data_IF_415631194730
#
_entry.id   IF_415631194730
#
_cell.length_a   1.000
_cell.length_b   1.000
_cell.length_c   1.000
_cell.angle_alpha   90.00
_cell.angle_beta   90.00
_cell.angle_gamma   90.00
#
_symmetry.space_group_name_H-M   'P 1'
#
loop_
_entity.id
_entity.type
_entity.pdbx_description
1 polymer ?
#
# COMPACT_ATOMS: atom_id res chain seq x y z
N UNK A 1 6.56 29.21 -30.36
CA UNK A 1 6.55 29.07 -28.59
C UNK A 1 5.04 28.31 -28.20
N UNK A 2 4.16 27.67 -29.09
CA UNK A 2 3.12 26.53 -28.45
C UNK A 2 3.26 25.43 -28.69
N UNK A 3 4.31 24.74 -29.44
CA UNK A 3 4.62 23.20 -28.99
C UNK A 3 4.95 22.82 -27.84
N UNK A 4 6.49 23.72 -27.21
CA UNK A 4 7.14 23.42 -26.06
C UNK A 4 6.13 23.84 -24.97
N UNK A 5 4.89 24.73 -25.03
CA UNK A 5 4.48 25.18 -23.91
C UNK A 5 2.94 23.50 -24.18
N UNK A 6 3.11 22.99 -24.60
CA UNK A 6 1.94 22.23 -24.51
C UNK A 6 2.67 20.93 -24.43
N UNK A 7 4.18 20.28 -24.41
CA UNK A 7 4.87 19.78 -23.84
C UNK A 7 5.22 19.76 -22.27
N UNK A 8 5.14 21.25 -21.87
CA UNK A 8 5.26 21.12 -20.55
C UNK A 8 4.47 21.32 -19.73
N UNK A 9 2.69 20.99 -20.38
CA UNK A 9 1.74 21.14 -19.64
C UNK A 9 1.88 19.61 -19.40
N UNK A 10 1.95 18.82 -20.69
CA UNK A 10 2.02 17.08 -20.60
C UNK A 10 3.31 16.47 -19.73
N UNK A 11 4.20 17.22 -19.74
CA UNK A 11 5.02 16.65 -18.53
C UNK A 11 4.58 17.10 -16.61
N UNK A 12 4.17 18.56 -16.50
CA UNK A 12 3.48 18.50 -15.36
C UNK A 12 2.71 17.59 -15.22
N UNK A 13 1.07 17.51 -16.14
CA UNK A 13 0.20 16.55 -16.00
C UNK A 13 0.54 14.91 -15.69
N UNK A 14 1.24 14.22 -16.22
CA UNK A 14 1.99 13.08 -15.70
C UNK A 14 2.70 12.92 -14.64
N UNK A 15 3.82 14.00 -14.16
CA UNK A 15 4.13 14.33 -12.89
C UNK A 15 2.86 14.01 -11.91
N UNK A 16 2.03 15.11 -11.95
CA UNK A 16 0.81 15.34 -10.95
C UNK A 16 0.23 13.91 -10.73
N UNK A 17 -0.44 13.30 -11.90
CA UNK A 17 -0.58 11.91 -11.84
C UNK A 17 -0.12 10.42 -11.29
N UNK A 18 1.40 10.61 -11.73
CA UNK A 18 2.13 9.82 -10.53
C UNK A 18 2.61 10.53 -9.74
N UNK A 19 2.35 11.55 -8.92
CA UNK A 19 2.50 11.50 -7.43
C UNK A 19 1.02 11.35 -6.26
N UNK A 20 0.11 11.25 -7.50
CA UNK A 20 -1.59 11.13 -6.65
C UNK A 20 -0.90 9.65 -6.68
N UNK A 21 -0.75 8.78 -7.32
CA UNK A 21 -0.95 7.30 -7.71
C UNK A 21 0.31 7.14 -6.63
N UNK A 22 1.43 7.57 -6.28
CA UNK A 22 2.74 7.26 -5.05
C UNK A 22 1.68 7.40 -3.81
N UNK A 23 0.93 8.67 -3.31
CA UNK A 23 0.72 8.85 -2.66
C UNK A 23 -0.41 7.42 -1.83
N UNK A 24 -1.38 7.28 -2.69
CA UNK A 24 -2.39 6.48 -2.60
C UNK A 24 -1.56 4.73 -1.82
N UNK A 25 -0.18 4.63 -2.92
CA UNK A 25 0.44 3.51 -2.81
C UNK A 25 1.36 3.80 -1.04
N UNK A 26 1.25 4.81 -0.71
CA UNK A 26 2.06 5.04 0.52
C UNK A 26 0.68 4.99 1.94
N UNK A 27 -0.19 5.14 1.37
CA UNK A 27 -1.38 4.86 2.37
C UNK A 27 -2.16 3.40 2.89
N UNK A 28 -1.52 2.80 1.51
CA UNK A 28 -2.47 1.67 1.25
C UNK A 28 -1.07 0.97 1.40
N UNK A 29 -0.17 1.15 2.00
CA UNK A 29 1.29 0.65 2.26
C UNK A 29 0.72 -0.47 3.62
N UNK A 30 0.59 -1.43 3.76
CA UNK A 30 0.95 -1.97 5.15
C UNK A 30 2.09 -2.40 5.67
N UNK A 31 2.80 -1.77 6.51
CA UNK A 31 4.22 -1.90 6.70
C UNK A 31 4.49 -3.64 7.30
N UNK A 32 5.46 -3.91 6.75
CA UNK A 32 6.09 -5.44 7.15
C UNK A 32 7.15 -5.12 8.36
N UNK A 33 6.83 -4.91 9.51
CA UNK A 33 7.69 -5.00 10.95
C UNK A 33 8.34 -5.89 10.43
N UNK A 34 9.87 -5.65 10.20
CA UNK A 34 10.71 -6.92 10.20
C UNK A 34 11.75 -7.24 11.71
N UNK A 35 11.30 -6.45 12.74
CA UNK A 35 12.03 -6.68 13.46
C UNK A 35 10.98 -6.90 14.80
N UNK A 36 9.69 -7.19 14.79
CA UNK A 36 8.62 -7.56 15.92
C UNK A 36 9.35 -9.34 16.76
N UNK A 37 9.45 -8.81 17.86
CA UNK A 37 9.48 -9.91 18.40
C UNK A 37 7.80 -10.59 18.73
N UNK A 38 7.47 -11.18 18.31
CA UNK A 38 6.37 -12.18 18.14
C UNK A 38 5.45 -12.81 19.63
N UNK A 39 6.91 -13.11 20.51
CA UNK A 39 6.11 -13.67 21.79
C UNK A 39 6.09 -12.90 22.64
N UNK A 40 6.81 -11.59 22.58
CA UNK A 40 6.42 -10.35 23.77
C UNK A 40 5.04 -9.60 23.23
N UNK A 41 4.85 -9.50 21.93
CA UNK A 41 3.25 -9.10 21.18
C UNK A 41 2.48 -10.05 22.04
N UNK A 42 2.95 -11.43 21.60
CA UNK A 42 1.68 -11.93 22.30
C UNK A 42 1.60 -12.37 24.16
N UNK A 43 2.77 -12.04 24.54
CA UNK A 43 2.40 -11.81 26.12
C UNK A 43 1.69 -10.60 26.75
N UNK A 44 1.75 -9.69 25.64
CA UNK A 44 1.10 -8.39 25.86
C UNK A 44 -0.40 -8.22 25.15
N UNK A 45 -0.56 -8.79 24.30
CA UNK A 45 -1.94 -8.57 23.62
C UNK A 45 -2.60 -10.20 23.73
N UNK A 46 -2.19 -11.48 23.88
CA UNK A 46 -3.14 -12.78 23.81
C UNK A 46 -3.09 -12.90 22.28
N UNK A 47 -3.73 -14.32 22.69
CA UNK A 47 -3.84 -14.45 21.25
C UNK A 47 -4.63 -13.80 20.24
N UNK A 48 -4.71 -13.49 18.83
CA UNK A 48 -5.76 -12.98 18.31
C UNK A 48 -6.79 -13.64 17.92
N UNK A 49 -7.78 -13.34 17.46
CA UNK A 49 -8.98 -14.16 17.01
C UNK A 49 -8.72 -14.62 15.95
N UNK A 50 -9.01 -15.90 15.25
CA UNK A 50 -8.72 -16.86 14.07
C UNK A 50 -9.50 -16.29 12.86
N UNK A 51 -8.98 -15.19 12.13
CA UNK A 51 -10.18 -15.30 10.90
C UNK A 51 -9.62 -16.16 10.09
N UNK A 52 -11.21 -17.10 9.88
CA UNK A 52 -11.04 -18.62 8.92
C UNK A 52 -11.41 -17.28 7.89
N UNK A 53 -10.33 -17.22 6.74
CA UNK A 53 -11.58 -16.77 5.36
C UNK A 53 -9.85 -17.52 4.80
N UNK A 54 -9.28 -18.68 4.46
CA UNK A 54 -8.47 -19.21 3.82
C UNK A 54 -9.32 -20.50 3.42
N UNK A 55 -9.95 -21.07 4.03
CA UNK A 55 -10.41 -22.67 3.90
C UNK A 55 -11.70 -22.86 2.57
N UNK A 56 -11.93 -21.51 2.34
CA UNK A 56 -13.33 -21.67 1.65
C UNK A 56 -12.93 -21.61 -0.18
N UNK A 57 -11.74 -21.43 -0.74
CA UNK A 57 -11.59 -20.70 -2.14
C UNK A 57 -11.07 -21.82 -2.79
N UNK A 58 -10.55 -23.27 -2.10
CA UNK A 58 -10.40 -24.49 -3.24
C UNK A 58 -11.22 -25.22 -3.24
N UNK A 59 -12.27 -25.20 -3.16
CA UNK A 59 -13.14 -26.45 -3.28
C UNK A 59 -14.93 -25.96 -4.11
N UNK A 60 -14.41 -25.42 -4.96
CA UNK A 60 -15.44 -24.98 -6.19
C UNK A 60 -14.38 -25.01 -7.84
#
# INVERSE_FOLDING_TARGET
MGVTRLKRKDRKNKARANNKVARIKQLLLTPVIKNVDMDELRAQFGEAPKNKKEEEASAE
#
